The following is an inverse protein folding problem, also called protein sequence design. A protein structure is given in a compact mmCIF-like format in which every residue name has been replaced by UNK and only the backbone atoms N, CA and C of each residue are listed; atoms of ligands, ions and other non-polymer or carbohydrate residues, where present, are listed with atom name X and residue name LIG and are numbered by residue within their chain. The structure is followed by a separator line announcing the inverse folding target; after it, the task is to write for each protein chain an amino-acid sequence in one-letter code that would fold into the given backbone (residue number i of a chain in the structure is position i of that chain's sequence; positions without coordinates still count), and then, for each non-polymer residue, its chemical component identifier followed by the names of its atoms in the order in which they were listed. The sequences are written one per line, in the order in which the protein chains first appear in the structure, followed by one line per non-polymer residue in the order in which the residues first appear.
data_IF_245663303625
#
_entry.id   IF_245663303625
#
_cell.length_a   1.000
_cell.length_b   1.000
_cell.length_c   1.000
_cell.angle_alpha   90.00
_cell.angle_beta   90.00
_cell.angle_gamma   90.00
#
_symmetry.space_group_name_H-M   'P 1'
#
loop_
_entity.id
_entity.type
_entity.pdbx_description
1 polymer ?
#
# COMPACT_ATOMS: atom_id res chain seq x y z
N UNK A 1 -9.03 -15.15 -10.52
CA UNK A 1 -8.66 -15.78 -9.51
C UNK A 1 -9.04 -17.23 -9.34
N UNK A 2 -7.92 -18.36 -8.87
CA UNK A 2 -9.09 -19.16 -8.84
C UNK A 2 -9.75 -19.25 -7.23
N UNK A 3 -10.54 -20.03 -7.17
CA UNK A 3 -11.83 -19.80 -5.68
C UNK A 3 -10.58 -20.40 -4.50
N UNK A 4 -10.66 -19.41 -3.60
CA UNK A 4 -9.84 -20.31 -2.24
C UNK A 4 -10.01 -21.74 -2.26
N UNK A 5 -11.03 -22.54 -2.29
CA UNK A 5 -11.31 -23.45 -1.98
C UNK A 5 -10.64 -24.73 -3.24
N UNK A 6 -10.81 -24.06 -4.38
CA UNK A 6 -9.60 -24.80 -5.56
C UNK A 6 -7.75 -24.48 -5.57
N UNK A 7 -7.71 -23.59 -4.93
CA UNK A 7 -6.01 -23.74 -4.23
C UNK A 7 -5.91 -24.14 -2.78
N UNK A 8 -6.82 -24.55 -2.28
CA UNK A 8 -6.96 -25.29 -1.12
C UNK A 8 -6.63 -26.58 -1.35
N UNK A 9 -7.52 -27.51 -2.24
CA UNK A 9 -7.51 -28.99 -3.32
C UNK A 9 -6.18 -28.95 -3.44
N UNK A 10 -5.61 -27.89 -4.29
CA UNK A 10 -4.26 -28.26 -4.78
C UNK A 10 -3.37 -27.88 -3.82
N UNK A 11 -3.66 -27.88 -3.10
CA UNK A 11 -2.19 -27.39 -2.17
C UNK A 11 -2.33 -28.49 -1.02
N UNK A 12 -3.27 -29.49 -0.65
CA UNK A 12 -3.17 -30.35 -0.05
C UNK A 12 -3.10 -31.89 -1.02
N UNK A 13 -3.44 -31.62 -1.95
CA UNK A 13 -3.07 -32.59 -2.80
C UNK A 13 -1.35 -32.57 -3.12
N UNK A 14 -1.08 -31.75 -3.08
CA UNK A 14 0.64 -31.23 -3.19
C UNK A 14 1.51 -31.69 -1.75
N UNK A 15 0.90 -31.25 -0.87
CA UNK A 15 1.34 -30.91 0.42
C UNK A 15 0.20 -31.97 1.29
N UNK A 16 0.04 -32.99 1.16
CA UNK A 16 -0.69 -33.53 2.35
C UNK A 16 -0.77 -33.38 3.46
N UNK A 17 -1.21 -32.93 4.49
CA UNK A 17 -1.04 -32.67 5.69
C UNK A 17 -1.25 -34.18 6.57
N UNK A 18 0.08 -34.12 7.70
CA UNK A 18 0.41 -35.27 8.42
C UNK A 18 -0.53 -35.77 9.21
N UNK A 19 -1.01 -36.72 8.84
CA UNK A 19 -1.79 -37.71 9.47
C UNK A 19 -1.18 -38.06 11.23
N UNK A 20 -1.40 -37.04 12.22
CA UNK A 20 -1.44 -36.69 13.77
C UNK A 20 -2.62 -36.24 14.52
N UNK A 21 -2.76 -37.33 15.62
CA UNK A 21 -3.81 -36.79 16.77
C UNK A 21 -3.30 -35.48 17.15
N UNK A 22 -2.46 -35.03 17.70
CA UNK A 22 -1.79 -33.90 18.29
C UNK A 22 -2.03 -32.85 17.49
N UNK A 23 -2.77 -31.85 17.73
CA UNK A 23 -3.26 -30.39 17.05
C UNK A 23 -1.99 -29.73 17.02
N UNK A 24 -1.34 -29.71 17.48
CA UNK A 24 0.02 -28.81 17.58
C UNK A 24 1.07 -29.27 15.83
N UNK A 25 0.93 -30.64 15.74
CA UNK A 25 1.91 -30.96 14.36
C UNK A 25 1.21 -30.91 13.26
N UNK A 26 -0.28 -30.45 12.85
CA UNK A 26 -0.60 -30.01 11.79
C UNK A 26 -0.64 -28.13 11.97
N UNK A 27 -0.58 -27.74 13.08
CA UNK A 27 -0.20 -26.08 13.59
C UNK A 27 0.82 -26.02 12.82
N UNK A 28 2.52 -26.53 13.38
CA UNK A 28 3.32 -26.34 12.87
C UNK A 28 3.54 -26.94 11.23
N UNK A 29 3.01 -27.59 10.78
CA UNK A 29 3.04 -27.81 9.67
C UNK A 29 2.41 -26.70 8.66
N UNK A 30 1.67 -26.50 8.82
CA UNK A 30 1.25 -25.35 8.39
C UNK A 30 1.89 -24.41 8.48
N UNK A 31 2.33 -23.91 10.01
CA UNK A 31 3.35 -22.55 9.90
C UNK A 31 4.47 -22.71 8.61
N UNK A 32 5.28 -24.02 8.48
CA UNK A 32 6.26 -24.12 7.94
C UNK A 32 6.09 -23.89 6.36
N UNK A 33 5.30 -24.64 6.15
CA UNK A 33 4.61 -24.93 4.62
C UNK A 33 4.27 -23.23 3.83
N UNK A 34 3.62 -22.13 4.96
CA UNK A 34 3.25 -20.64 4.57
C UNK A 34 4.74 -20.59 4.40
N UNK A 35 5.28 -20.25 5.32
CA UNK A 35 6.98 -20.02 5.15
C UNK A 35 7.33 -20.19 3.65
N UNK A 36 7.89 -22.13 3.53
CA UNK A 36 7.92 -22.36 2.55
C UNK A 36 7.41 -22.22 0.91
N UNK A 37 6.21 -21.63 0.95
CA UNK A 37 5.14 -21.38 0.04
C UNK A 37 5.54 -19.66 -0.34
N UNK A 38 5.64 -19.46 0.36
CA UNK A 38 6.14 -17.55 0.37
C UNK A 38 7.71 -17.67 -0.13
N UNK A 39 8.76 -18.25 0.00
CA UNK A 39 9.75 -18.31 -0.76
C UNK A 39 9.76 -18.99 -1.91
N UNK A 40 8.78 -19.91 -2.17
CA UNK A 40 8.55 -20.16 -3.57
C UNK A 40 7.94 -19.22 -4.43
N UNK A 41 6.89 -18.71 -3.87
CA UNK A 41 6.14 -17.17 -4.74
C UNK A 41 6.93 -16.27 -4.70
N UNK A 42 8.29 -15.73 -4.37
CA UNK A 42 9.43 -15.07 -4.52
C UNK A 42 10.10 -15.57 -5.82
N UNK A 43 10.51 -16.96 -5.97
CA UNK A 43 11.25 -17.56 -7.44
C UNK A 43 10.42 -17.62 -8.38
N UNK A 44 9.17 -17.79 -8.30
CA UNK A 44 7.90 -17.93 -9.50
C UNK A 44 8.00 -15.90 -9.79
N UNK A 45 7.94 -15.27 -9.30
CA UNK A 45 7.89 -13.50 -8.71
C UNK A 45 9.19 -13.19 -10.33
N UNK A 46 10.84 -13.71 -9.21
CA UNK A 46 11.78 -13.31 -10.23
C UNK A 46 11.77 -14.06 -11.35
N UNK A 47 11.32 -15.36 -11.92
CA UNK A 47 11.61 -15.87 -13.17
C UNK A 47 10.17 -14.84 -13.67
N UNK A 48 9.23 -14.50 -13.61
CA UNK A 48 8.30 -13.70 -14.45
C UNK A 48 8.42 -12.76 -14.30
N UNK A 49 9.50 -11.46 -13.92
CA UNK A 49 10.24 -10.97 -14.29
C UNK A 49 11.57 -10.95 -15.23
N UNK A 50 12.04 -11.98 -15.46
CA UNK A 50 13.11 -12.27 -15.97
C UNK A 50 12.42 -12.39 -17.06
N UNK A 51 11.25 -13.54 -17.60
CA UNK A 51 10.38 -13.40 -18.51
C UNK A 51 9.80 -12.16 -19.23
N UNK A 52 9.54 -10.80 -18.57
CA UNK A 52 8.65 -10.04 -18.86
C UNK A 52 10.09 -8.80 -19.16
N UNK A 53 11.22 -9.04 -17.92
CA UNK A 53 12.87 -8.25 -18.87
C UNK A 53 13.32 -8.83 -20.65
N UNK A 54 12.78 -9.82 -21.14
CA UNK A 54 13.12 -10.29 -21.98
C UNK A 54 12.00 -9.93 -22.92
N UNK A 55 10.98 -9.82 -22.61
CA UNK A 55 9.98 -10.12 -23.84
C UNK A 55 10.55 -8.30 -24.21
N UNK A 56 10.89 -7.73 -23.14
CA UNK A 56 10.74 -5.83 -23.74
C UNK A 56 12.14 -5.56 -24.05
N UNK A 57 13.18 -6.37 -23.86
CA UNK A 57 14.61 -6.17 -24.32
C UNK A 57 14.77 -7.06 -25.92
N UNK A 58 14.44 -7.65 -26.04
CA UNK A 58 13.87 -8.36 -27.43
C UNK A 58 12.87 -8.15 -28.28
N UNK A 59 12.02 -6.95 -27.74
CA UNK A 59 10.63 -6.38 -28.50
C UNK A 59 10.07 -7.45 -28.57
N UNK A 60 9.87 -8.93 -28.07
CA UNK A 60 8.97 -9.77 -28.44
C UNK A 60 7.72 -9.19 -28.65
N UNK A 61 6.82 -9.77 -29.49
CA UNK A 61 5.48 -10.11 -29.48
C UNK A 61 4.75 -11.17 -30.16
N UNK A 62 3.15 -11.33 -29.22
CA UNK A 62 2.23 -12.01 -29.34
C UNK A 62 1.08 -12.37 -29.91
N UNK A 63 0.78 -12.83 -31.07
CA UNK A 63 -0.60 -12.72 -31.50
C UNK A 63 -1.70 -12.89 -30.85
N UNK A 64 -1.47 -13.97 -29.35
CA UNK A 64 -2.67 -14.12 -28.43
C UNK A 64 -2.32 -13.76 -26.73
N UNK A 65 -1.11 -12.48 -27.04
CA UNK A 65 -0.74 -12.42 -25.49
C UNK A 65 -0.61 -11.55 -25.34
N UNK A 66 -0.89 -9.99 -24.61
CA UNK A 66 -0.43 -8.75 -24.39
C UNK A 66 -0.02 -8.68 -22.93
N UNK A 67 1.54 -8.29 -22.72
CA UNK A 67 2.14 -7.54 -21.45
C UNK A 67 1.96 -6.17 -21.21
N UNK A 68 0.81 -6.11 -20.08
CA UNK A 68 -0.01 -4.63 -19.94
C UNK A 68 1.25 -4.26 -18.25
N UNK A 69 1.65 -3.07 -18.49
CA UNK A 69 1.93 -2.33 -17.59
C UNK A 69 0.98 -1.56 -16.57
N UNK A 70 0.67 -2.09 -15.28
CA UNK A 70 -0.01 -1.60 -14.38
C UNK A 70 0.79 -0.24 -13.25
N UNK A 71 -0.12 1.01 -12.98
CA UNK A 71 1.01 2.11 -12.72
C UNK A 71 -0.29 2.33 -11.24
N UNK A 72 0.32 2.43 -10.17
CA UNK A 72 -0.12 3.17 -8.38
C UNK A 72 0.00 4.41 -8.72
N UNK A 73 -1.40 5.22 -8.71
CA UNK A 73 -1.78 6.75 -8.37
C UNK A 73 -1.19 6.51 -6.72
N UNK A 74 -0.33 7.00 -5.98
CA UNK A 74 -0.34 7.68 -4.99
C UNK A 74 -0.71 8.98 -5.00
N UNK A 75 -1.66 9.41 -4.45
CA UNK A 75 -2.59 10.77 -4.01
C UNK A 75 -2.17 11.17 -2.61
N UNK A 76 -1.37 12.19 -2.93
CA UNK A 76 -0.79 12.63 -1.20
C UNK A 76 -1.40 14.14 -1.59
N UNK A 77 -2.23 15.13 -0.28
CA UNK A 77 -2.58 16.32 -0.11
C UNK A 77 -1.19 17.03 -0.20
N UNK A 78 -1.56 18.01 -0.95
CA UNK A 78 -0.42 19.24 -0.73
C UNK A 78 -0.87 20.23 0.86
N UNK A 79 -0.43 20.13 1.57
CA UNK A 79 -0.58 20.73 2.86
C UNK A 79 -0.80 22.02 2.42
N UNK A 80 0.52 22.79 2.42
CA UNK A 80 0.37 24.41 1.90
C UNK A 80 -0.15 24.83 1.37
N UNK A 81 -0.74 24.01 0.33
CA UNK A 81 -1.75 24.52 -0.59
C UNK A 81 -3.14 24.76 0.19
N UNK A 82 -3.17 23.68 0.42
CA UNK A 82 -4.99 23.62 1.97
C UNK A 82 -4.92 24.69 2.44
N UNK A 83 -3.46 24.84 3.42
CA UNK A 83 -3.25 26.28 4.38
C UNK A 83 -3.33 27.39 4.26
N UNK A 84 -2.99 27.51 2.60
CA UNK A 84 -2.73 28.96 2.09
C UNK A 84 -4.28 29.01 1.63
N UNK A 85 -5.03 28.18 1.13
CA UNK A 85 -6.47 28.72 0.60
C UNK A 85 -7.48 28.56 1.36
N UNK A 86 -7.68 27.20 2.57
CA UNK A 86 -8.61 26.89 3.57
C UNK A 86 -8.06 26.57 4.34
N UNK A 87 -7.49 27.62 5.27
CA UNK A 87 -6.87 27.53 6.85
C UNK A 87 -7.63 26.99 7.76
N UNK A 88 -9.03 27.25 7.51
CA UNK A 88 -10.14 26.89 8.45
C UNK A 88 -10.01 25.31 8.50
N UNK A 89 -10.35 24.65 6.72
CA UNK A 89 -10.21 23.24 6.74
C UNK A 89 -9.21 22.64 7.42
N UNK A 90 -7.85 23.31 6.67
CA UNK A 90 -6.72 22.70 7.67
C UNK A 90 -6.41 22.55 9.09
N UNK A 91 -6.92 23.32 9.92
CA UNK A 91 -6.69 23.59 11.21
C UNK A 91 -8.07 21.89 11.66
N UNK A 92 -9.00 21.92 10.74
CA UNK A 92 -9.93 21.03 11.65
C UNK A 92 -9.05 19.45 11.09
N UNK A 93 -8.55 19.21 9.58
CA UNK A 93 -8.15 17.87 9.39
C UNK A 93 -6.69 17.26 9.49
N UNK A 94 -6.12 18.33 10.06
CA UNK A 94 -4.36 17.82 10.45
C UNK A 94 -4.35 17.27 11.39
N UNK A 95 -4.39 15.63 11.45
CA UNK A 95 -3.51 14.55 12.00
C UNK A 95 -2.37 14.07 11.91
N UNK A 96 -1.70 14.14 13.20
CA UNK A 96 0.01 13.70 13.57
C UNK A 96 -0.24 12.45 13.08
N UNK A 97 0.92 11.93 12.93
CA UNK A 97 0.77 10.50 13.00
C UNK A 97 0.72 9.76 14.33
N UNK A 98 0.50 8.50 14.31
CA UNK A 98 0.26 8.10 16.04
C UNK A 98 1.64 7.84 16.69
N UNK A 99 3.12 7.44 16.40
CA UNK A 99 3.95 7.24 16.93
C UNK A 99 4.65 8.69 17.36
N UNK A 100 4.35 10.08 16.72
CA UNK A 100 4.21 11.22 17.18
C UNK A 100 3.51 11.68 18.40
N UNK A 101 2.16 11.24 18.05
CA UNK A 101 1.16 11.57 18.89
C UNK A 101 1.10 10.93 20.72
N UNK A 102 1.86 9.55 20.22
CA UNK A 102 2.33 8.63 21.89
C UNK A 102 2.97 9.46 22.42
N UNK A 103 3.91 10.16 22.05
CA UNK A 103 5.07 11.11 22.85
C UNK A 103 4.20 12.39 23.66
N UNK A 104 2.99 12.89 22.84
CA UNK A 104 2.42 14.17 22.78
C UNK A 104 1.65 14.22 23.68
N UNK A 105 0.84 13.06 24.18
CA UNK A 105 -0.48 13.04 25.17
C UNK A 105 0.23 13.07 26.76
N UNK A 106 0.06 14.13 27.06
CA UNK A 106 -0.96 14.71 27.27
C UNK A 106 -1.45 16.05 26.00
N UNK A 107 -2.17 15.68 25.54
CA UNK A 107 -2.10 16.17 23.38
C UNK A 107 -2.08 18.03 23.90
N UNK A 108 -3.12 18.57 24.61
CA UNK A 108 -3.61 19.88 24.23
C UNK A 108 -2.10 20.93 24.46
N UNK A 109 -1.79 20.51 26.02
CA UNK A 109 -0.08 20.99 26.40
C UNK A 109 1.32 20.92 25.10
N UNK A 110 1.75 19.83 24.54
CA UNK A 110 2.49 19.85 23.80
C UNK A 110 2.04 20.12 22.28
N UNK A 111 0.82 20.40 21.84
CA UNK A 111 0.78 21.41 20.35
C UNK A 111 0.88 22.62 20.78
N UNK A 112 0.20 23.04 21.68
CA UNK A 112 0.91 24.55 22.00
C UNK A 112 2.52 25.08 22.20
N UNK A 113 3.15 24.11 23.46
CA UNK A 113 4.65 23.90 23.23
C UNK A 113 4.99 24.08 21.85
N UNK A 114 4.52 23.06 21.29
CA UNK A 114 5.76 22.92 19.89
C UNK A 114 5.82 23.94 18.92
N UNK A 115 4.65 24.47 18.91
CA UNK A 115 4.34 25.69 18.10
C UNK A 115 4.95 26.95 18.73
N UNK A 116 5.10 27.14 20.03
CA UNK A 116 5.87 28.20 21.22
C UNK A 116 7.51 27.71 20.56
N UNK A 117 8.02 26.97 20.35
CA UNK A 117 9.59 26.44 20.51
C UNK A 117 10.19 26.60 19.26
N UNK A 118 9.30 26.01 18.17
CA UNK A 118 10.00 25.65 16.45
C UNK A 118 9.60 26.66 15.63
N UNK A 119 8.30 27.16 16.06
CA UNK A 119 7.20 28.09 15.37
C UNK A 119 6.71 27.35 14.78
N UNK A 120 5.48 27.59 14.49
CA UNK A 120 4.45 26.91 13.96
C UNK A 120 4.87 26.18 12.44
N UNK A 121 5.66 26.87 11.30
CA UNK A 121 6.10 26.58 10.30
C UNK A 121 6.87 24.96 9.92
N UNK A 122 7.33 24.81 11.28
CA UNK A 122 8.28 23.48 11.29
C UNK A 122 7.45 22.80 11.67
N UNK A 123 5.89 23.17 12.49
CA UNK A 123 4.97 21.70 12.67
C UNK A 123 4.07 21.56 11.74
N UNK A 124 3.86 22.45 10.68
CA UNK A 124 2.95 22.14 9.53
C UNK A 124 3.64 20.91 8.47
N UNK A 125 5.16 21.18 8.76
CA UNK A 125 5.89 20.31 8.13
C UNK A 125 5.40 18.68 8.15
N UNK A 126 5.26 18.37 9.56
CA UNK A 126 4.76 16.83 9.39
C UNK A 126 3.67 16.70 9.89
N UNK A 127 2.41 17.60 9.44
CA UNK A 127 1.10 17.79 9.63
C UNK A 127 0.95 16.54 8.38
N UNK A 128 -0.33 15.92 8.17
CA UNK A 128 -0.82 14.87 7.75
C UNK A 128 -2.30 15.09 7.63
N UNK A 129 -2.88 15.41 6.46
CA UNK A 129 -4.44 15.33 5.83
C UNK A 129 -4.69 14.69 5.13
N UNK A 130 -5.39 13.37 5.28
CA UNK A 130 -5.85 11.76 4.22
C UNK A 130 -6.78 12.56 3.27
N UNK A 131 -6.62 11.64 1.83
CA UNK A 131 -7.26 12.11 1.10
C UNK A 131 -8.63 12.12 1.51
N UNK A 132 -9.11 10.88 1.48
CA UNK A 132 -10.25 11.00 2.28
C UNK A 132 -11.44 11.92 2.79
N UNK A 133 -10.57 12.71 3.84
CA UNK A 133 -11.15 13.52 5.11
C UNK A 133 -11.34 15.09 4.00
N UNK A 134 -10.10 14.74 3.17
CA UNK A 134 -10.39 16.37 2.14
C UNK A 134 -11.84 16.35 0.84
N UNK A 135 -11.15 15.05 0.63
CA UNK A 135 -12.47 14.71 0.08
C UNK A 135 -13.66 14.76 0.33
N UNK A 136 -14.61 14.19 1.50
CA UNK A 136 -15.15 14.56 2.36
C UNK A 136 -15.47 15.81 2.67
N UNK A 137 -14.55 16.27 3.23
CA UNK A 137 -15.03 17.96 3.12
C UNK A 137 -15.06 19.26 1.97
N UNK A 138 -14.57 18.80 1.48
CA UNK A 138 -14.91 19.51 -0.28
C UNK A 138 -15.30 19.24 -1.63
N UNK A 139 -15.69 17.70 -1.19
CA UNK A 139 -16.16 17.01 -2.65
C UNK A 139 -14.89 16.73 -3.45
N UNK A 140 -15.09 15.32 -4.44
CA UNK A 140 -14.06 14.87 -5.28
C UNK A 140 -13.26 15.74 -6.32
N UNK A 141 -14.60 16.87 -6.75
CA UNK A 141 -13.40 17.41 -7.85
C UNK A 141 -13.05 19.11 -7.05
N UNK A 142 -13.56 19.33 -6.51
CA UNK A 142 -13.30 20.56 -5.73
C UNK A 142 -11.72 20.06 -4.83
N UNK A 143 -11.35 18.92 -4.20
CA UNK A 143 -9.93 18.43 -3.99
C UNK A 143 -8.96 18.06 -4.69
N UNK A 144 -9.33 17.72 -6.15
CA UNK A 144 -8.36 17.73 -6.87
C UNK A 144 -7.03 18.16 -7.32
N UNK A 145 -7.89 19.84 -7.43
CA UNK A 145 -6.44 20.39 -6.90
C UNK A 145 -5.30 20.88 -5.99
N UNK A 146 -5.21 20.28 -5.16
CA UNK A 146 -4.53 19.98 -3.85
C UNK A 146 -4.47 18.64 -3.82
N UNK A 147 -3.84 17.87 -4.94
CA UNK A 147 -3.47 16.55 -4.60
C UNK A 147 -2.03 16.46 -5.54
N UNK A 148 -1.21 15.97 -5.13
CA UNK A 148 -0.12 15.84 -5.66
C UNK A 148 -0.02 14.21 -6.07
N UNK A 149 -0.50 13.69 -7.41
CA UNK A 149 -0.42 12.57 -8.22
C UNK A 149 0.61 11.93 -8.96
N UNK A 150 1.28 11.45 -7.91
CA UNK A 150 2.38 10.27 -8.10
C UNK A 150 2.11 8.75 -8.72
N UNK A 151 2.42 8.71 -9.90
CA UNK A 151 2.48 7.41 -10.96
C UNK A 151 3.93 6.77 -10.28
N UNK A 152 3.75 5.75 -9.78
CA UNK A 152 4.91 4.51 -9.55
C UNK A 152 4.64 3.40 -10.23
N UNK A 153 5.36 2.73 -11.00
CA UNK A 153 5.26 1.40 -11.56
C UNK A 153 4.47 0.88 -10.20
N UNK A 154 3.47 -0.07 -10.55
CA UNK A 154 3.31 -0.89 -9.63
C UNK A 154 3.67 -2.42 -9.87
N UNK A 155 3.05 -3.37 -11.10
CA UNK A 155 3.40 -4.44 -11.54
C UNK A 155 2.86 -4.87 -13.23
N UNK A 156 3.39 -5.90 -13.51
CA UNK A 156 3.37 -6.23 -15.30
C UNK A 156 2.26 -7.31 -14.80
N UNK A 157 1.30 -7.75 -15.60
CA UNK A 157 0.45 -8.42 -16.04
C UNK A 157 0.73 -9.23 -17.43
N UNK A 158 0.68 -10.24 -17.92
CA UNK A 158 -0.24 -10.97 -19.36
C UNK A 158 -1.13 -11.24 -19.37
N UNK A 159 -2.12 -10.84 -20.00
CA UNK A 159 -3.37 -10.80 -20.64
C UNK A 159 -3.24 -11.56 -21.69
N UNK A 160 -4.51 -12.82 -21.66
CA UNK A 160 -5.22 -13.23 -23.33
C UNK A 160 -5.72 -11.79 -23.81
N UNK A 161 -5.41 -11.75 -25.57
CA UNK A 161 -5.90 -10.99 -26.29
C UNK A 161 -7.58 -11.56 -26.61
#
# INVERSE_FOLDING_TARGET
MPAKEDVWQALIASFPEPDDTDAYVPALYYSQMADALSELSKVYKDAFSDAVYRIRKEGLTSAVYTLVEHFRESRKVNLSLVLEDHPEIYAELVHLDGRTAQSILGASVLFARCVDAVGEEAVLEKAMITVKDLEEALGEESAAPYMDVRRSHDHFEVVVK
#
